data_IF_938523825153
#
_entry.id   IF_938523825153
#
_cell.length_a   1.000
_cell.length_b   1.000
_cell.length_c   1.000
_cell.angle_alpha   90.00
_cell.angle_beta   90.00
_cell.angle_gamma   90.00
#
_symmetry.space_group_name_H-M   'P 1'
#
loop_
_entity.id
_entity.type
_entity.pdbx_description
1 polymer ?
#
# COMPACT_ATOMS: atom_id res chain seq x y z
N UNK A 1 -6.95 -30.48 3.77
CA UNK A 1 -5.98 -29.40 2.79
C UNK A 1 -6.46 -28.63 3.38
N UNK A 2 -5.60 -27.77 4.17
CA UNK A 2 -5.63 -26.28 4.40
C UNK A 2 -6.45 -24.90 3.14
N UNK A 3 -7.18 -24.43 3.70
CA UNK A 3 -7.84 -23.53 2.94
C UNK A 3 -6.70 -21.98 3.00
N UNK A 4 -6.24 -22.02 1.89
CA UNK A 4 -5.15 -20.81 2.25
C UNK A 4 -6.04 -19.64 2.69
N UNK A 5 -6.82 -19.24 3.74
CA UNK A 5 -7.04 -17.87 4.07
C UNK A 5 -6.13 -17.08 2.99
N UNK A 6 -7.03 -16.06 2.22
CA UNK A 6 -6.91 -15.71 1.49
C UNK A 6 -6.62 -14.57 2.47
N UNK A 7 -5.00 -14.19 2.68
CA UNK A 7 -4.51 -13.03 3.02
C UNK A 7 -4.90 -11.98 2.68
N UNK A 8 -4.18 -10.53 3.09
CA UNK A 8 -4.21 -9.26 2.58
C UNK A 8 -2.93 -9.61 1.73
N UNK A 9 -3.17 -9.68 0.85
CA UNK A 9 -2.35 -9.46 -1.13
C UNK A 9 -2.43 -7.99 -1.78
N UNK A 10 -1.22 -7.49 -2.32
CA UNK A 10 -0.98 -6.68 -2.93
C UNK A 10 -0.74 -7.26 -4.49
N UNK A 11 -1.86 -6.78 -5.64
CA UNK A 11 -1.52 -7.68 -6.64
C UNK A 11 -0.95 -6.56 -7.75
N UNK A 12 -1.04 -5.33 -8.02
CA UNK A 12 -1.08 -4.84 -9.00
C UNK A 12 -0.98 -3.00 -8.60
N UNK A 13 0.18 -2.58 -8.59
CA UNK A 13 0.52 -1.08 -8.06
C UNK A 13 0.22 -0.21 -9.60
N UNK A 14 -0.02 0.58 -10.29
CA UNK A 14 0.22 1.85 -11.56
C UNK A 14 0.25 3.09 -11.23
N UNK A 15 0.79 3.89 -11.67
CA UNK A 15 1.25 5.06 -11.15
C UNK A 15 0.10 5.81 -12.02
N UNK A 16 -0.31 6.70 -12.23
CA UNK A 16 -1.62 7.35 -12.73
C UNK A 16 -1.05 8.54 -13.55
N UNK A 17 0.00 9.22 -13.82
CA UNK A 17 1.23 10.03 -14.36
C UNK A 17 1.26 9.65 -15.36
N UNK A 18 2.58 8.83 -14.78
CA UNK A 18 3.33 7.93 -16.26
C UNK A 18 2.26 6.66 -16.65
N UNK A 19 1.72 5.99 -16.36
CA UNK A 19 1.00 4.88 -16.49
C UNK A 19 1.52 3.50 -17.04
N UNK A 20 2.86 3.53 -15.56
CA UNK A 20 3.27 2.61 -15.96
C UNK A 20 2.56 1.29 -14.45
N UNK A 21 2.89 0.00 -14.92
CA UNK A 21 2.26 -0.88 -14.16
C UNK A 21 3.67 -1.32 -13.05
N UNK A 22 3.89 -1.68 -12.08
CA UNK A 22 4.91 -2.37 -11.32
C UNK A 22 6.13 -1.71 -11.63
N UNK A 23 6.31 -0.12 -11.34
CA UNK A 23 7.73 -0.03 -12.05
C UNK A 23 7.95 1.25 -11.50
N UNK A 24 7.13 2.54 -11.74
CA UNK A 24 8.17 3.73 -11.76
C UNK A 24 6.47 4.15 -10.46
N UNK A 25 7.23 5.27 -9.85
CA UNK A 25 6.41 6.23 -9.01
C UNK A 25 6.61 7.47 -9.17
N UNK A 26 5.44 8.52 -9.05
CA UNK A 26 5.88 9.80 -9.35
C UNK A 26 5.06 10.48 -8.26
N UNK A 27 6.17 11.05 -7.30
CA UNK A 27 5.33 12.08 -6.37
C UNK A 27 4.35 12.92 -6.13
N UNK A 28 2.86 13.14 -5.86
CA UNK A 28 2.41 14.13 -5.56
C UNK A 28 0.99 13.77 -6.81
N UNK A 29 1.41 12.47 -7.57
CA UNK A 29 0.44 12.03 -8.39
C UNK A 29 -0.26 10.47 -8.09
N UNK A 30 -1.40 10.47 -8.36
CA UNK A 30 -1.78 9.01 -7.71
C UNK A 30 -1.24 7.76 -8.34
N UNK A 31 -1.62 6.97 -7.35
CA UNK A 31 -1.42 5.41 -7.35
C UNK A 31 -2.20 4.92 -7.19
N UNK A 32 -2.30 3.73 -8.10
CA UNK A 32 -3.73 2.65 -7.95
C UNK A 32 -3.12 2.02 -7.82
N UNK A 33 -3.21 0.88 -6.65
CA UNK A 33 -2.92 -0.37 -5.82
C UNK A 33 -4.25 -0.95 -5.77
N UNK A 34 -4.62 -2.58 -6.69
CA UNK A 34 -5.16 -3.00 -6.58
C UNK A 34 -4.71 -4.56 -5.94
N UNK A 35 -5.71 -5.85 -5.21
CA UNK A 35 -5.31 -6.48 -4.33
C UNK A 35 -6.31 -6.87 -3.64
N UNK A 36 -6.32 -7.73 -2.39
CA UNK A 36 -7.10 -8.47 -1.65
C UNK A 36 -7.52 -7.58 -0.31
N UNK A 37 -8.25 -7.27 0.40
CA UNK A 37 -8.39 -7.26 1.69
C UNK A 37 -7.74 -5.88 2.07
N UNK A 38 -7.40 -4.68 1.02
CA UNK A 38 -6.29 -4.17 1.28
C UNK A 38 -7.04 -2.96 1.93
N UNK A 39 -8.71 -2.32 1.91
CA UNK A 39 -9.08 -1.26 2.95
C UNK A 39 -7.86 -0.85 4.61
N UNK A 40 -7.62 0.18 4.46
CA UNK A 40 -6.72 0.33 5.55
C UNK A 40 -7.77 1.24 6.58
N UNK A 41 -8.09 -0.09 7.70
CA UNK A 41 -8.75 0.71 8.76
C UNK A 41 -7.75 -0.08 10.23
N UNK A 42 -8.47 0.70 11.17
CA UNK A 42 -7.87 0.23 12.43
C UNK A 42 -7.47 1.35 13.63
N UNK A 43 -7.17 0.79 14.51
CA UNK A 43 -6.54 2.16 15.95
C UNK A 43 -5.10 1.04 16.04
N UNK A 44 -4.79 0.42 15.63
CA UNK A 44 -3.60 0.16 16.43
C UNK A 44 -2.15 0.93 15.36
N UNK A 45 -1.39 0.98 16.43
CA UNK A 45 0.33 2.19 15.73
C UNK A 45 1.01 0.90 14.63
N UNK A 46 0.92 1.89 13.07
CA UNK A 46 1.38 1.50 12.15
C UNK A 46 0.54 0.88 10.86
N UNK A 47 -1.26 1.28 11.24
CA UNK A 47 -2.38 0.72 10.76
C UNK A 47 -1.79 2.34 9.32
N UNK A 48 -1.66 1.87 7.89
CA UNK A 48 -1.55 2.93 7.37
C UNK A 48 -0.93 2.23 6.04
N UNK A 49 -0.30 3.49 5.21
CA UNK A 49 -0.01 2.75 4.09
C UNK A 49 2.12 3.44 3.62
N UNK A 50 2.94 2.81 3.55
CA UNK A 50 4.05 3.15 3.20
C UNK A 50 4.81 3.01 2.37
N UNK A 51 6.00 3.72 2.20
CA UNK A 51 6.69 3.52 1.11
C UNK A 51 8.11 3.86 1.79
N UNK A 52 8.83 2.63 1.83
CA UNK A 52 10.15 1.81 2.41
C UNK A 52 10.89 1.69 1.63
N UNK A 53 11.86 2.99 1.87
CA UNK A 53 13.48 2.87 0.56
C UNK A 53 14.02 1.56 1.22
N UNK A 54 14.33 1.30 0.02
CA UNK A 54 15.46 -0.33 -0.01
C UNK A 54 17.12 -0.22 0.46
N UNK A 55 17.35 1.16 0.37
CA UNK A 55 18.76 1.13 0.52
C UNK A 55 19.13 1.86 1.92
N UNK A 56 18.10 3.23 2.76
CA UNK A 56 18.06 3.49 3.86
C UNK A 56 17.42 2.99 5.08
N UNK A 57 16.38 2.10 4.45
CA UNK A 57 14.82 1.46 5.54
C UNK A 57 14.91 2.15 5.87
N UNK A 58 14.47 3.42 5.23
CA UNK A 58 13.80 4.37 6.09
C UNK A 58 11.98 4.32 5.13
N UNK A 59 10.93 4.32 6.48
CA UNK A 59 9.57 4.12 5.94
C UNK A 59 8.72 5.86 5.72
N UNK A 60 8.51 6.07 4.66
CA UNK A 60 7.40 6.78 4.71
C UNK A 60 5.88 6.59 4.72
N UNK A 61 5.05 7.46 5.66
CA UNK A 61 3.87 6.90 5.51
C UNK A 61 3.27 7.81 4.86
N UNK A 62 1.85 7.05 3.80
CA UNK A 62 0.80 8.17 3.39
C UNK A 62 0.12 8.93 4.13
N UNK A 63 0.05 10.18 4.14
CA UNK A 63 -0.93 10.45 4.84
C UNK A 63 -2.49 10.85 5.21
N UNK A 64 -3.33 10.16 6.12
CA UNK A 64 -4.86 9.69 5.86
C UNK A 64 -5.82 10.76 4.64
N UNK A 65 -5.54 12.19 4.95
CA UNK A 65 -5.92 13.16 3.49
C UNK A 65 -5.62 12.67 2.21
N UNK A 66 -4.41 12.11 2.21
CA UNK A 66 -3.86 11.48 0.33
C UNK A 66 -4.39 10.23 0.23
N UNK A 67 -5.55 9.47 1.02
CA UNK A 67 -6.15 8.38 0.71
C UNK A 67 -7.31 8.75 -0.30
N UNK A 68 -7.85 8.61 -0.95
CA UNK A 68 -8.17 9.03 -1.96
C UNK A 68 -9.92 7.89 -2.41
N UNK A 69 -9.09 6.70 -2.57
CA UNK A 69 -9.97 5.35 -2.25
C UNK A 69 -9.70 4.44 -1.96
N UNK A 70 -10.13 4.05 -0.59
CA UNK A 70 -10.25 2.77 0.30
C UNK A 70 -11.14 1.64 0.22
N UNK A 71 -11.07 0.42 -0.90
CA UNK A 71 -12.02 -0.05 -1.09
C UNK A 71 -11.15 -1.51 -0.61
N UNK A 72 -11.64 -2.78 -0.26
CA UNK A 72 -10.92 -4.29 0.02
C UNK A 72 -10.01 -4.52 -1.44
N UNK A 73 -10.50 -3.62 -2.56
CA UNK A 73 -9.82 -4.40 -3.51
C UNK A 73 -8.90 -3.87 -4.44
N UNK A 74 -9.37 -2.23 -3.60
CA UNK A 74 -8.78 -1.24 -4.40
C UNK A 74 -8.02 0.14 -3.54
N UNK A 75 -7.11 0.52 -3.50
CA UNK A 75 -6.56 1.89 -3.20
C UNK A 75 -6.53 3.46 -4.05
N UNK A 76 -6.71 3.89 -4.03
CA UNK A 76 -6.68 4.93 -4.74
C UNK A 76 -5.62 6.46 -3.55
N UNK A 77 -3.90 6.13 -3.73
CA UNK A 77 -3.17 7.35 -2.82
C UNK A 77 -2.21 7.63 -3.18
N UNK A 78 -2.30 9.48 -2.80
CA UNK A 78 -0.62 9.98 -3.75
C UNK A 78 0.06 9.74 -3.17
N UNK A 79 1.01 9.58 -4.04
CA UNK A 79 2.56 9.18 -3.91
C UNK A 79 3.14 10.25 -2.91
N UNK A 80 3.61 10.00 -1.76
CA UNK A 80 3.85 11.44 -0.80
C UNK A 80 5.13 11.70 -0.96
N UNK A 81 5.98 12.53 -0.87
CA UNK A 81 7.63 13.50 -1.40
C UNK A 81 8.73 12.26 -0.85
N UNK A 82 8.88 11.32 -2.04
CA UNK A 82 9.96 10.74 -1.85
C UNK A 82 11.59 11.15 -2.62
N UNK A 83 12.47 10.92 -2.36
CA UNK A 83 12.92 11.21 -2.96
C UNK A 83 13.56 10.26 -4.00
N UNK A 84 15.17 10.18 -4.60
CA UNK A 84 15.04 9.30 -6.14
C UNK A 84 15.50 8.05 -5.36
N UNK A 85 15.17 6.99 -6.06
CA UNK A 85 15.67 5.88 -5.21
C UNK A 85 14.73 4.85 -5.55
N UNK A 86 14.81 3.59 -4.71
CA UNK A 86 14.28 2.32 -4.56
C UNK A 86 13.28 1.99 -3.69
N UNK A 87 11.73 1.50 -3.30
CA UNK A 87 10.81 1.59 -2.33
C UNK A 87 10.38 0.56 -2.69
N UNK A 88 9.92 -0.39 -1.45
CA UNK A 88 8.65 -1.26 -1.37
C UNK A 88 7.94 -0.35 -0.32
N UNK A 89 6.32 -0.97 -1.52
CA UNK A 89 4.89 -0.47 -0.80
C UNK A 89 4.38 -1.74 0.36
N UNK A 90 3.95 -0.76 1.40
CA UNK A 90 4.01 -1.85 2.55
C UNK A 90 2.33 -1.55 2.89
N UNK A 91 1.40 -2.31 3.20
CA UNK A 91 -0.16 -2.13 3.35
C UNK A 91 -0.12 -2.63 4.78
N UNK A 92 -0.50 -1.76 5.65
CA UNK A 92 -0.90 -2.81 7.12
C UNK A 92 -2.49 -2.30 7.52
N UNK A 93 -3.21 -3.09 7.70
CA UNK A 93 -4.33 -2.81 8.39
C UNK A 93 -4.84 -4.08 8.97
N UNK A 94 -5.91 -3.63 10.01
CA UNK A 94 -7.07 -4.35 11.05
C UNK A 94 -8.28 -5.04 10.40
N UNK A 95 -8.34 -4.90 8.79
CA UNK A 95 -9.69 -5.13 7.98
C UNK A 95 -9.04 -6.54 7.60
N UNK A 96 -10.75 -7.09 8.34
CA UNK A 96 -10.74 -8.70 7.85
C UNK A 96 -12.02 -9.08 6.60
N UNK A 97 -12.51 -8.88 6.94
CA UNK A 97 -14.19 -8.99 6.19
C UNK A 97 -15.48 -8.31 6.97
N UNK A 98 -15.84 -7.31 5.44
CA UNK A 98 -16.80 -6.66 5.56
C UNK A 98 -16.78 -5.55 6.63
N UNK A 99 -17.50 -5.37 7.91
CA UNK A 99 -17.13 -4.83 9.03
C UNK A 99 -16.74 -4.96 9.95
N UNK A 100 -15.89 -6.33 9.86
CA UNK A 100 -15.03 -7.15 11.17
C UNK A 100 -13.65 -6.48 11.43
N UNK A 101 -13.19 -6.14 12.19
CA UNK A 101 -11.34 -6.08 12.35
C UNK A 101 -10.68 -7.20 13.02
N UNK A 102 -9.57 -7.00 12.89
CA UNK A 102 -8.83 -8.25 13.58
C UNK A 102 -7.86 -7.68 14.66
N UNK A 103 -7.64 -8.54 15.25
CA UNK A 103 -7.02 -8.14 16.99
C UNK A 103 -5.63 -7.27 16.77
N UNK A 104 -5.37 -7.76 16.05
CA UNK A 104 -3.71 -7.51 15.74
C UNK A 104 -3.58 -6.93 13.95
N UNK A 105 -2.90 -6.12 14.05
CA UNK A 105 -2.44 -5.54 12.55
C UNK A 105 -1.96 -6.48 11.77
N UNK A 106 -2.32 -6.81 10.44
CA UNK A 106 -1.39 -7.45 8.87
C UNK A 106 -1.10 -6.25 8.31
N UNK A 107 0.41 -6.72 7.66
CA UNK A 107 1.26 -5.90 6.84
C UNK A 107 1.12 -7.11 5.19
N UNK A 108 1.15 -6.49 4.42
CA UNK A 108 1.61 -6.76 3.38
C UNK A 108 2.43 -6.03 2.36
N UNK A 109 3.39 -6.20 1.78
CA UNK A 109 4.63 -6.04 1.02
C UNK A 109 4.48 -6.32 -0.42
N UNK A 110 4.30 -5.28 -1.30
CA UNK A 110 4.33 -5.55 -2.66
C UNK A 110 5.65 -6.36 -3.43
N UNK A 111 5.63 -7.33 -3.90
CA UNK A 111 6.88 -8.47 -4.00
C UNK A 111 7.66 -7.73 -5.05
N UNK A 112 7.09 -6.08 -5.81
CA UNK A 112 7.86 -5.75 -6.84
C UNK A 112 8.62 -4.75 -6.36
N UNK A 113 9.97 -4.21 -6.69
CA UNK A 113 10.42 -3.12 -6.33
C UNK A 113 10.36 -2.03 -6.68
N UNK A 114 9.91 -0.60 -6.39
CA UNK A 114 9.31 0.44 -7.19
C UNK A 114 10.33 1.86 -7.10
N UNK A 115 10.45 2.63 -8.49
CA UNK A 115 11.56 3.51 -8.39
C UNK A 115 10.97 4.95 -8.98
N UNK A 116 11.63 5.40 -7.87
CA UNK A 116 11.22 7.08 -8.30
C UNK A 116 12.43 7.31 -8.72
N UNK A 117 12.33 7.98 -9.98
CA UNK A 117 12.96 8.63 -10.90
C UNK A 117 13.22 10.87 -10.75
#
# INVERSE_FOLDING_TARGET
MGVAETGLTIGQVEDMKSRTVNDRLTPGFNLRVTGTKLRVVGDKPGVGIFFRETATNTATKVDEGDIVINNPSELMIIIPALPAGTYQLEVTTQFSVGNRLLKEARTAVFERPLTVK
#
